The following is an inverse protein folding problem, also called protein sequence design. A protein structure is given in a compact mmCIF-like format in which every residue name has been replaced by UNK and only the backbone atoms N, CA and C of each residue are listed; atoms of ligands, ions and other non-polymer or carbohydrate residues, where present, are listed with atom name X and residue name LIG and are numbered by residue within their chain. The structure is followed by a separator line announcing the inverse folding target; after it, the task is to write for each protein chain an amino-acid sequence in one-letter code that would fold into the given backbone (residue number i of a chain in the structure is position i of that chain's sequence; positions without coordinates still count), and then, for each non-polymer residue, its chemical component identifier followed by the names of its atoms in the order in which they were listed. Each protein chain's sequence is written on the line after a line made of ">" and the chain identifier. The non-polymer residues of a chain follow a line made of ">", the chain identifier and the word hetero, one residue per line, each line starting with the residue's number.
data_IF_166768623132
#
_entry.id   IF_166768623132
#
_cell.length_a   1.000
_cell.length_b   1.000
_cell.length_c   1.000
_cell.angle_alpha   90.00
_cell.angle_beta   90.00
_cell.angle_gamma   90.00
#
_symmetry.space_group_name_H-M   'P 1'
#
loop_
_entity.id
_entity.type
_entity.pdbx_description
1 polymer ?
#
# COMPACT_ATOMS: atom_id res chain seq x y z
N UNK A 1 21.05 22.84 4.25
CA UNK A 1 19.93 22.70 4.66
C UNK A 1 19.42 21.49 4.85
N UNK A 2 18.00 21.37 5.37
CA UNK A 2 17.47 19.95 5.40
C UNK A 2 16.80 19.27 4.30
N UNK A 3 17.18 18.17 4.20
CA UNK A 3 16.04 17.26 3.44
C UNK A 3 14.46 17.82 3.53
N UNK A 4 13.20 17.84 2.35
CA UNK A 4 12.40 17.73 3.01
C UNK A 4 12.16 16.21 3.02
N UNK A 5 11.24 15.70 4.13
CA UNK A 5 10.47 14.37 3.93
C UNK A 5 9.09 14.03 4.34
N UNK A 6 8.86 13.27 3.59
CA UNK A 6 7.47 13.11 3.36
C UNK A 6 7.14 11.87 4.10
N UNK A 7 5.71 11.79 4.58
CA UNK A 7 5.34 10.59 5.38
C UNK A 7 5.34 9.03 4.30
N UNK A 8 6.00 8.15 4.40
CA UNK A 8 5.66 6.79 3.97
C UNK A 8 5.14 5.93 4.61
N UNK A 9 4.06 4.91 4.21
CA UNK A 9 3.68 4.22 5.16
C UNK A 9 3.90 2.70 4.47
N UNK A 10 4.59 1.94 4.58
CA UNK A 10 4.61 0.60 4.43
C UNK A 10 3.70 -0.43 5.37
N UNK A 11 2.69 -1.08 4.90
CA UNK A 11 1.80 -1.75 5.02
C UNK A 11 2.39 -3.31 4.52
N UNK A 12 2.09 -4.54 5.84
CA UNK A 12 2.57 -5.43 5.72
C UNK A 12 0.74 -6.25 5.94
N UNK A 13 0.54 -7.32 4.78
CA UNK A 13 -0.53 -7.93 4.82
C UNK A 13 0.06 -9.75 5.54
N UNK A 14 -0.73 -9.81 6.44
CA UNK A 14 -0.97 -11.35 6.32
C UNK A 14 -2.23 -12.08 6.08
N UNK A 15 -1.68 -12.98 5.10
CA UNK A 15 -2.18 -13.65 4.03
C UNK A 15 -3.28 -15.22 4.51
N UNK A 16 -4.43 -15.06 4.07
CA UNK A 16 -4.43 -16.37 4.61
C UNK A 16 -3.68 -17.11 3.98
N UNK A 17 -3.20 -18.86 4.00
CA UNK A 17 -2.64 -19.37 3.53
C UNK A 17 -3.06 -19.87 2.16
N UNK A 18 -1.98 -20.03 1.13
CA UNK A 18 -2.51 -19.73 -0.51
C UNK A 18 -2.88 -19.11 -1.00
N UNK A 19 -2.95 -17.78 -0.40
CA UNK A 19 -3.82 -16.42 -1.17
C UNK A 19 -2.96 -15.67 -1.97
N UNK A 20 -1.57 -15.11 -1.58
CA UNK A 20 -0.88 -15.10 -2.69
C UNK A 20 -1.04 -14.25 -3.66
N UNK A 21 -0.96 -15.47 -4.46
CA UNK A 21 -0.95 -15.36 -6.16
C UNK A 21 -2.71 -14.59 -6.55
N UNK A 22 -3.64 -15.07 -5.76
CA UNK A 22 -4.86 -14.39 -6.22
C UNK A 22 -4.62 -12.82 -5.60
N UNK A 23 -4.64 -12.99 -4.48
CA UNK A 23 -3.84 -11.57 -3.74
C UNK A 23 -3.40 -10.47 -4.40
N UNK A 24 -2.32 -11.02 -4.98
CA UNK A 24 -1.13 -10.18 -5.83
C UNK A 24 -1.69 -9.76 -7.11
N UNK A 25 -2.70 -10.61 -8.13
CA UNK A 25 -3.34 -10.21 -9.22
C UNK A 25 -4.57 -9.33 -8.35
N UNK A 26 -5.61 -9.41 -7.65
CA UNK A 26 -6.33 -8.51 -6.89
C UNK A 26 -5.87 -7.80 -6.84
N UNK A 27 -4.60 -7.00 -6.54
CA UNK A 27 -3.97 -5.63 -6.01
C UNK A 27 -3.12 -5.03 -7.29
N UNK A 28 -2.61 -5.95 -8.09
CA UNK A 28 -2.14 -5.34 -9.48
C UNK A 28 -3.08 -5.01 -10.61
N UNK A 29 -4.33 -5.99 -10.81
CA UNK A 29 -5.64 -5.03 -11.69
C UNK A 29 -6.54 -4.48 -10.95
N UNK A 30 -6.77 -4.70 -9.98
CA UNK A 30 -7.71 -3.24 -9.30
C UNK A 30 -7.69 -2.68 -8.42
N UNK A 31 -6.95 -2.81 -6.91
CA UNK A 31 -6.55 -1.87 -5.96
C UNK A 31 -5.48 -0.72 -6.21
N UNK A 32 -4.35 -1.45 -7.05
CA UNK A 32 -3.10 0.04 -7.68
C UNK A 32 -3.82 0.65 -8.46
N UNK A 33 -4.39 0.34 -9.88
CA UNK A 33 -4.87 1.17 -10.42
C UNK A 33 -5.88 2.32 -9.68
N UNK A 34 -7.23 1.96 -8.98
CA UNK A 34 -7.58 2.51 -8.19
C UNK A 34 -6.99 3.83 -7.61
N UNK A 35 -6.01 3.20 -6.53
CA UNK A 35 -5.23 4.29 -5.76
C UNK A 35 -4.84 5.67 -6.93
N UNK A 36 -4.51 4.68 -7.91
CA UNK A 36 -3.36 5.79 -9.19
C UNK A 36 -4.83 6.60 -9.16
N UNK A 37 -5.96 6.87 -9.50
CA UNK A 37 -7.24 7.07 -9.66
C UNK A 37 -7.19 8.33 -8.43
N UNK A 38 -7.38 7.64 -7.62
CA UNK A 38 -7.72 8.83 -6.18
C UNK A 38 -6.36 9.38 -5.82
N UNK A 39 -4.53 9.52 -6.58
CA UNK A 39 -3.89 10.30 -6.31
C UNK A 39 -3.33 9.80 -5.53
N UNK A 40 -3.17 8.76 -5.16
CA UNK A 40 -2.19 7.82 -4.16
C UNK A 40 -0.80 7.74 -4.89
N UNK A 41 -0.03 8.17 -4.43
CA UNK A 41 1.43 7.41 -4.60
C UNK A 41 1.93 6.29 -4.38
N UNK A 42 1.64 5.24 -5.40
CA UNK A 42 2.48 3.58 -4.44
C UNK A 42 3.54 3.90 -5.20
N UNK A 43 4.64 3.37 -4.02
CA UNK A 43 5.87 3.45 -4.26
C UNK A 43 6.36 2.07 -4.45
N UNK A 44 5.51 0.51 -4.30
CA UNK A 44 5.84 -0.49 -4.60
C UNK A 44 4.78 -1.21 -3.78
N UNK A 45 4.69 -2.73 -4.25
CA UNK A 45 3.72 -3.52 -3.79
C UNK A 45 4.22 -4.68 -4.31
N UNK A 46 4.34 -6.04 -3.61
CA UNK A 46 4.31 -7.32 -3.95
C UNK A 46 4.44 -7.98 -3.09
N UNK A 47 4.79 -9.66 -2.97
CA UNK A 47 4.53 -10.37 -2.25
C UNK A 47 6.11 -10.29 -0.94
N UNK A 48 5.98 -10.53 0.24
CA UNK A 48 7.73 -10.49 0.45
C UNK A 48 8.30 -12.22 0.45
N UNK A 49 9.59 -11.60 0.56
CA UNK A 49 10.40 -12.35 -0.27
C UNK A 49 10.73 -13.91 0.95
N UNK A 50 10.38 -13.29 2.18
CA UNK A 50 11.11 -14.08 3.54
C UNK A 50 9.40 -15.25 3.68
N UNK A 51 8.28 -15.36 3.01
CA UNK A 51 6.92 -15.71 3.86
C UNK A 51 6.40 -15.74 3.04
N UNK A 52 5.74 -17.08 2.33
CA UNK A 52 5.04 -16.80 1.31
C UNK A 52 3.48 -15.95 1.27
N UNK A 53 3.01 -15.94 3.19
CA UNK A 53 1.84 -15.68 2.88
C UNK A 53 2.20 -14.12 3.49
N UNK A 54 3.11 -13.06 3.06
CA UNK A 54 3.39 -11.74 3.39
C UNK A 54 3.12 -11.43 2.26
N UNK A 55 2.67 -10.04 2.20
CA UNK A 55 2.57 -9.25 1.19
C UNK A 55 2.76 -7.49 1.33
N UNK A 56 3.42 -7.01 0.98
CA UNK A 56 3.60 -5.19 1.04
C UNK A 56 2.88 -4.72 0.31
N UNK A 57 2.59 -3.15 1.05
CA UNK A 57 1.87 -2.24 0.01
C UNK A 57 2.74 -0.66 0.67
N UNK A 58 3.57 -0.09 0.04
CA UNK A 58 4.41 0.99 0.28
C UNK A 58 3.71 1.92 -0.76
N UNK A 59 2.72 3.28 0.29
CA UNK A 59 2.57 4.46 -0.25
C UNK A 59 3.33 5.77 0.09
N UNK A 60 3.36 6.49 -0.42
CA UNK A 60 4.32 8.45 0.16
C UNK A 60 2.64 8.97 -0.01
N UNK A 61 2.91 9.98 1.48
CA UNK A 61 1.69 11.02 1.39
C UNK A 61 3.35 11.90 1.57
N UNK A 62 2.45 13.40 1.52
CA UNK A 62 2.84 14.94 2.07
C UNK A 62 3.31 14.30 3.07
N UNK A 63 2.48 14.37 4.13
CA UNK A 63 2.79 14.74 5.79
C UNK A 63 1.69 13.44 6.21
N UNK A 64 1.53 13.11 7.99
CA UNK A 64 0.54 12.74 8.41
C UNK A 64 -0.95 13.09 8.06
N UNK A 65 -0.95 14.28 8.28
CA UNK A 65 -2.53 14.84 7.69
C UNK A 65 -2.74 14.37 6.46
N UNK A 66 -2.10 14.79 5.50
CA UNK A 66 -2.62 14.35 3.79
C UNK A 66 -2.70 12.79 3.82
N UNK A 67 -1.87 11.79 4.41
CA UNK A 67 -2.51 10.42 4.39
C UNK A 67 -3.32 9.90 5.13
N UNK A 68 -3.97 10.95 6.50
CA UNK A 68 -5.10 10.48 7.13
C UNK A 68 -6.48 10.92 6.22
N UNK A 69 -6.23 12.30 5.36
CA UNK A 69 -7.66 12.73 4.88
C UNK A 69 -7.81 11.53 3.41
N UNK A 70 -6.49 11.29 3.09
CA UNK A 70 -6.35 10.31 1.96
C UNK A 70 -7.25 8.95 1.96
N UNK A 71 -6.67 8.40 2.98
CA UNK A 71 -7.31 7.41 3.36
C UNK A 71 -8.51 6.78 4.12
N UNK A 72 -8.80 8.13 4.65
CA UNK A 72 -10.85 8.40 4.96
C UNK A 72 -11.51 8.20 3.83
N UNK A 73 -10.88 9.72 3.10
CA UNK A 73 -11.44 9.41 1.59
C UNK A 73 -11.75 8.56 0.89
N UNK A 74 -10.81 7.69 0.32
CA UNK A 74 -10.50 6.29 0.01
C UNK A 74 -11.09 5.10 0.28
N UNK A 75 -10.84 4.98 1.38
CA UNK A 75 -11.71 3.53 1.95
C UNK A 75 -12.92 4.03 2.92
N UNK A 76 -13.54 5.08 3.01
CA UNK A 76 -14.71 5.84 2.60
C UNK A 76 -15.94 5.49 1.09
N UNK A 77 -15.01 5.42 0.38
CA UNK A 77 -15.77 5.74 -1.06
C UNK A 77 -16.37 4.98 -1.36
N UNK A 78 -17.78 4.71 -2.07
CA UNK A 78 -18.43 3.63 -2.50
C UNK A 78 -17.47 2.72 -3.53
N UNK A 79 -16.33 3.12 -4.41
CA UNK A 79 -16.20 3.01 -5.30
C UNK A 79 -15.27 1.61 -4.66
N UNK A 80 -14.53 1.71 -3.55
CA UNK A 80 -13.62 1.23 -2.59
C UNK A 80 -14.77 -0.05 -1.92
N UNK A 81 -15.76 0.44 -1.37
CA UNK A 81 -16.93 -0.26 -0.56
C UNK A 81 -17.45 -1.63 -1.83
N UNK A 82 -17.92 -0.71 -2.88
CA UNK A 82 -18.78 -1.91 -4.08
C UNK A 82 -17.53 -2.73 -4.98
N UNK A 83 -16.53 -2.33 -4.76
CA UNK A 83 -15.26 -2.60 -5.64
C UNK A 83 -14.43 -3.77 -4.74
N UNK A 84 -13.16 -3.47 -4.42
CA UNK A 84 -12.52 -5.06 -4.18
C UNK A 84 -12.49 -5.11 -2.79
N UNK A 85 -13.11 -4.21 -2.17
CA UNK A 85 -12.89 -4.32 -0.61
C UNK A 85 -13.49 -6.23 0.21
N UNK A 86 -14.41 -6.61 -0.43
CA UNK A 86 -14.69 -7.96 0.03
C UNK A 86 -13.65 -9.48 -0.37
N UNK A 87 -13.55 -8.62 -1.75
CA UNK A 87 -12.44 -9.75 -2.10
C UNK A 87 -11.13 -9.98 -1.10
N UNK A 88 -10.44 -8.65 -0.76
CA UNK A 88 -8.83 -8.31 -0.02
C UNK A 88 -9.39 -8.51 1.01
N UNK A 89 -10.38 -8.27 2.10
CA UNK A 89 -10.92 -8.86 3.08
C UNK A 89 -10.82 -10.02 3.29
N UNK A 90 -11.71 -10.82 2.48
CA UNK A 90 -11.31 -12.20 2.35
C UNK A 90 -10.13 -13.39 2.43
N UNK A 91 -9.09 -12.56 1.90
CA UNK A 91 -7.81 -12.89 1.45
C UNK A 91 -6.68 -12.77 2.48
N UNK A 92 -6.93 -11.89 3.59
CA UNK A 92 -6.28 -11.40 4.95
C UNK A 92 -6.51 -12.20 6.11
N UNK A 93 -5.78 -12.29 6.82
CA UNK A 93 -5.95 -12.36 8.38
C UNK A 93 -6.11 -11.21 9.35
N UNK A 94 -4.50 -10.10 8.81
CA UNK A 94 -4.41 -8.92 9.33
C UNK A 94 -3.55 -8.41 8.59
N UNK A 95 -3.23 -7.21 8.98
CA UNK A 95 -2.56 -6.10 8.67
C UNK A 95 -2.06 -5.07 9.45
N UNK A 96 -0.84 -4.80 9.13
CA UNK A 96 -0.07 -3.49 9.98
C UNK A 96 0.47 -2.55 9.44
N UNK A 97 0.34 -1.19 9.41
CA UNK A 97 1.51 -0.52 9.23
C UNK A 97 2.16 0.47 10.04
N UNK A 98 3.59 0.83 9.82
CA UNK A 98 4.05 1.84 10.08
C UNK A 98 4.48 2.94 9.29
N UNK A 99 5.05 4.44 9.70
CA UNK A 99 5.41 5.55 9.12
C UNK A 99 6.58 5.67 9.00
N UNK A 100 7.28 5.89 8.11
CA UNK A 100 8.82 6.49 8.04
C UNK A 100 8.78 7.86 7.48
N UNK A 101 9.92 8.67 7.64
CA UNK A 101 9.96 10.04 7.41
C UNK A 101 10.62 9.52 6.58
N UNK A 102 10.54 9.63 5.15
CA UNK A 102 11.45 10.05 3.82
C UNK A 102 11.60 10.96 3.13
N UNK A 103 13.28 10.99 2.87
CA UNK A 103 13.48 12.60 1.48
C UNK A 103 12.87 11.94 0.32
N UNK A 104 13.02 12.29 -0.83
CA UNK A 104 13.22 11.71 -2.58
C UNK A 104 13.98 11.22 -2.45
N UNK A 105 15.24 11.12 -2.31
CA UNK A 105 16.55 10.01 -2.36
C UNK A 105 16.10 8.55 -1.83
N UNK A 106 15.40 9.13 -0.66
CA UNK A 106 15.33 7.77 0.19
C UNK A 106 14.24 6.67 -0.94
N UNK A 107 12.91 7.78 -0.78
CA UNK A 107 12.27 7.27 -2.30
C UNK A 107 12.35 6.20 -3.24
N UNK A 108 13.42 7.37 -3.65
CA UNK A 108 13.67 6.86 -5.29
C UNK A 108 14.56 5.19 -4.78
N UNK A 109 15.20 5.16 -4.17
CA UNK A 109 16.16 4.14 -3.64
C UNK A 109 15.07 3.35 -3.12
N UNK A 110 14.23 3.50 -2.48
CA UNK A 110 13.19 2.40 -2.28
C UNK A 110 12.82 1.61 -3.53
N UNK A 111 12.21 2.84 -4.48
CA UNK A 111 11.60 2.50 -5.64
C UNK A 111 12.02 1.50 -6.54
N UNK A 112 13.76 1.84 -6.33
CA UNK A 112 14.74 1.03 -6.90
C UNK A 112 15.49 -0.50 -6.65
N UNK A 113 14.66 -0.42 -5.15
CA UNK A 113 15.43 -1.99 -4.62
C UNK A 113 14.40 -2.69 -4.63
N UNK A 114 12.57 -2.36 -4.99
CA UNK A 114 11.44 -3.06 -5.07
C UNK A 114 11.09 -3.55 -6.64
N UNK A 115 11.99 -3.18 -7.45
CA UNK A 115 12.16 -3.68 -9.05
C UNK A 115 11.85 -4.87 -9.48
#
# INVERSE_FOLDING_TARGET
>A
MDATTHAVEIRSYALKPGMRDAFHRLMSEAAIPMLHRWQVDVVAHGPSPHDADAYYLIRRYRDLAEREASQDAFYGSPEWHDGPRAAILAMIDAYTSIVLPLDDEGIAALRRATR
#
